data_IF_032033595610
#
_entry.id   IF_032033595610
#
_cell.length_a   1.000
_cell.length_b   1.000
_cell.length_c   1.000
_cell.angle_alpha   90.00
_cell.angle_beta   90.00
_cell.angle_gamma   90.00
#
_symmetry.space_group_name_H-M   'P 1'
#
loop_
_entity.id
_entity.type
_entity.pdbx_description
1 polymer ?
#
# COMPACT_ATOMS: atom_id res chain seq x y z
N UNK A 1 -3.39 -6.60 -17.34
CA UNK A 1 -3.09 -5.13 -16.75
C UNK A 1 -4.79 -4.67 -16.97
N UNK A 2 -5.13 -3.88 -15.80
CA UNK A 2 -6.27 -3.25 -16.15
C UNK A 2 -6.02 -1.69 -16.44
N UNK A 3 -6.49 -0.74 -17.44
CA UNK A 3 -6.35 0.01 -17.76
C UNK A 3 -7.74 1.00 -18.50
N UNK A 4 -7.70 2.07 -17.76
CA UNK A 4 -8.67 3.06 -18.43
C UNK A 4 -8.01 4.46 -19.28
N UNK A 5 -8.57 4.48 -20.75
CA UNK A 5 -7.61 5.39 -21.42
C UNK A 5 -8.68 5.89 -22.14
N UNK A 6 -10.03 6.01 -21.90
CA UNK A 6 -11.24 6.92 -22.96
C UNK A 6 -10.89 8.07 -21.45
N UNK A 7 -11.07 9.04 -22.21
CA UNK A 7 -11.43 10.64 -21.80
C UNK A 7 -12.65 10.84 -21.45
N UNK A 8 -13.80 9.96 -21.67
CA UNK A 8 -14.98 10.03 -21.42
C UNK A 8 -15.29 9.26 -20.10
N UNK A 9 -14.23 8.12 -20.21
CA UNK A 9 -14.56 7.16 -19.51
C UNK A 9 -13.93 7.72 -18.01
N UNK A 10 -12.74 8.37 -17.75
CA UNK A 10 -12.19 9.03 -17.10
C UNK A 10 -12.56 10.46 -16.19
N UNK A 11 -13.63 10.84 -17.04
CA UNK A 11 -14.10 12.29 -17.02
C UNK A 11 -15.89 11.66 -16.39
N UNK A 12 -16.36 10.46 -16.54
CA UNK A 12 -17.64 10.50 -16.01
C UNK A 12 -17.94 9.18 -15.16
N UNK A 13 -16.66 8.71 -14.96
CA UNK A 13 -16.73 7.18 -13.77
C UNK A 13 -15.42 7.64 -13.24
N UNK A 14 -13.80 7.91 -13.54
CA UNK A 14 -12.93 7.83 -12.68
C UNK A 14 -12.59 8.87 -11.86
N UNK A 15 -13.08 10.12 -12.62
CA UNK A 15 -12.85 11.51 -11.26
C UNK A 15 -13.84 11.71 -10.53
N UNK A 16 -15.06 11.31 -10.50
CA UNK A 16 -16.18 11.10 -9.91
C UNK A 16 -16.28 10.17 -8.91
N UNK A 17 -15.48 9.36 -8.99
CA UNK A 17 -14.71 8.04 -7.82
C UNK A 17 -14.31 8.54 -6.67
N UNK A 18 -12.92 8.98 -7.84
CA UNK A 18 -12.04 10.20 -6.63
C UNK A 18 -12.07 10.65 -6.13
N UNK A 19 -13.20 11.76 -6.89
CA UNK A 19 -13.70 13.37 -6.10
C UNK A 19 -14.51 12.58 -4.78
N UNK A 20 -15.52 11.49 -4.94
CA UNK A 20 -15.83 11.30 -3.78
C UNK A 20 -15.38 10.11 -2.82
N UNK A 21 -14.55 9.51 -3.11
CA UNK A 21 -13.47 8.61 -2.56
C UNK A 21 -11.96 8.66 -2.51
N UNK A 22 -11.52 10.24 -2.05
CA UNK A 22 -10.40 10.35 -2.30
C UNK A 22 -9.25 9.77 -1.64
N UNK A 23 -7.98 9.24 -2.44
CA UNK A 23 -6.68 9.00 -2.21
C UNK A 23 -6.23 9.92 -0.66
N UNK A 24 -5.60 9.11 -0.05
CA UNK A 24 -4.86 9.44 1.11
C UNK A 24 -3.61 9.23 0.90
N UNK A 25 -2.63 8.58 0.52
CA UNK A 25 -1.00 8.87 -0.02
C UNK A 25 -1.14 9.84 -0.82
N UNK A 26 0.32 10.37 -1.23
CA UNK A 26 0.96 11.46 -1.36
C UNK A 26 0.19 10.97 -3.25
N UNK A 27 0.10 9.62 -3.27
CA UNK A 27 -0.99 9.81 -4.81
C UNK A 27 -2.30 10.63 -5.02
N UNK A 28 -2.34 11.23 -4.02
CA UNK A 28 -3.90 12.18 -3.94
C UNK A 28 -3.06 13.64 -4.83
N UNK A 29 -1.95 13.78 -4.51
CA UNK A 29 -1.34 14.67 -5.26
C UNK A 29 -1.11 14.70 -6.86
N UNK A 30 -1.07 13.26 -7.55
CA UNK A 30 -0.94 13.02 -8.58
C UNK A 30 -2.48 12.63 -9.28
N UNK A 31 -3.22 12.34 -8.20
CA UNK A 31 -4.38 12.36 -8.16
C UNK A 31 -5.35 14.00 -9.02
N UNK A 32 -4.70 14.59 -8.42
CA UNK A 32 -5.48 16.25 -8.52
C UNK A 32 -5.05 16.98 -9.71
N UNK A 33 -3.56 16.46 -9.83
CA UNK A 33 -2.66 17.33 -11.44
C UNK A 33 -3.46 16.65 -12.13
N UNK A 34 -3.37 15.43 -12.18
CA UNK A 34 -4.19 14.21 -13.38
C UNK A 34 -5.80 15.18 -13.79
N UNK A 35 -6.56 14.86 -12.86
CA UNK A 35 -7.46 15.61 -13.01
C UNK A 35 -7.59 16.80 -13.68
N UNK A 36 -6.83 17.97 -13.48
CA UNK A 36 -6.68 19.28 -13.74
C UNK A 36 -6.45 19.54 -15.13
N UNK A 37 -5.06 18.20 -15.54
CA UNK A 37 -4.80 17.99 -17.30
C UNK A 37 -6.15 17.34 -17.78
N UNK A 38 -7.16 16.38 -17.37
CA UNK A 38 -8.05 15.97 -18.31
C UNK A 38 -9.33 16.73 -18.06
N UNK A 39 -9.01 18.04 -17.31
CA UNK A 39 -10.16 19.23 -17.69
C UNK A 39 -10.01 19.62 -18.70
N UNK A 40 -8.38 20.31 -18.66
CA UNK A 40 -7.80 21.00 -20.29
C UNK A 40 -8.22 20.77 -21.47
N UNK A 41 -7.94 18.83 -21.21
CA UNK A 41 -8.87 17.98 -22.40
C UNK A 41 -10.00 18.24 -23.10
N UNK A 42 -11.35 18.16 -22.06
CA UNK A 42 -12.42 18.10 -22.27
C UNK A 42 -12.58 19.57 -22.54
N UNK A 43 -12.27 20.80 -22.26
CA UNK A 43 -12.48 21.75 -22.74
C UNK A 43 -11.66 21.85 -23.72
N UNK A 44 -11.20 21.10 -24.61
CA UNK A 44 -10.63 21.32 -25.70
C UNK A 44 -9.05 22.14 -25.50
N UNK A 45 -9.17 22.77 -24.96
CA UNK A 45 -7.79 23.74 -24.39
C UNK A 45 -6.17 23.17 -25.34
N UNK A 46 -6.39 22.11 -25.00
CA UNK A 46 -4.66 20.91 -25.42
C UNK A 46 -4.57 21.07 -27.13
N UNK A 47 -5.79 21.61 -27.93
CA UNK A 47 -5.48 22.06 -28.98
C UNK A 47 -4.93 23.21 -29.32
N UNK A 48 -4.76 24.17 -28.51
CA UNK A 48 -3.83 25.11 -28.83
C UNK A 48 -2.39 25.19 -27.98
N UNK A 49 -1.00 25.62 -28.92
CA UNK A 49 -0.37 26.01 -28.05
C UNK A 49 -0.22 26.25 -26.45
N UNK A 50 -0.53 27.33 -26.14
CA UNK A 50 -0.76 27.37 -24.51
C UNK A 50 -1.54 26.55 -23.56
N UNK A 51 -2.63 25.68 -24.08
CA UNK A 51 -3.25 24.69 -23.90
C UNK A 51 -2.27 23.30 -23.34
N UNK A 52 -1.89 23.02 -24.47
CA UNK A 52 -0.87 22.16 -24.95
C UNK A 52 0.52 22.05 -23.60
N UNK A 53 0.88 23.56 -23.76
CA UNK A 53 1.76 24.22 -22.63
C UNK A 53 1.15 23.90 -21.21
N UNK A 54 0.25 24.39 -21.34
CA UNK A 54 -0.36 23.74 -19.27
C UNK A 54 -0.45 22.20 -19.22
N UNK A 55 -0.93 21.46 -19.93
CA UNK A 55 -1.09 19.93 -20.08
C UNK A 55 0.84 19.65 -19.60
N UNK A 56 1.74 20.03 -20.33
CA UNK A 56 3.24 20.00 -20.27
C UNK A 56 3.51 19.87 -18.88
N UNK A 57 3.37 21.26 -18.20
CA UNK A 57 3.85 21.99 -16.87
C UNK A 57 2.74 21.04 -15.63
N UNK A 58 1.26 20.46 -16.72
CA UNK A 58 1.21 19.38 -14.87
C UNK A 58 1.98 18.53 -15.12
N UNK A 59 2.17 17.90 -16.63
CA UNK A 59 3.02 16.62 -16.27
C UNK A 59 4.83 16.65 -15.75
N UNK A 60 4.84 17.59 -15.77
CA UNK A 60 6.19 17.69 -15.21
C UNK A 60 6.34 17.69 -13.70
N UNK A 61 4.68 18.12 -13.09
CA UNK A 61 4.77 17.41 -11.66
C UNK A 61 4.49 16.14 -11.52
N UNK A 62 3.80 15.47 -12.49
CA UNK A 62 3.25 14.38 -11.82
C UNK A 62 4.08 13.29 -12.04
N UNK A 63 4.41 12.13 -11.04
CA UNK A 63 4.97 11.10 -11.00
C UNK A 63 6.40 11.63 -10.81
N UNK A 64 7.34 10.72 -12.03
CA UNK A 64 8.75 10.87 -12.75
C UNK A 64 8.82 12.22 -13.23
N UNK A 65 7.90 13.21 -13.40
CA UNK A 65 7.79 14.43 -14.45
C UNK A 65 8.13 14.19 -16.08
N UNK A 66 9.26 15.15 -16.19
CA UNK A 66 8.93 14.93 -17.85
C UNK A 66 10.10 14.06 -18.53
N UNK A 67 9.63 13.44 -19.48
CA UNK A 67 10.88 12.56 -20.63
C UNK A 67 12.04 13.68 -21.07
N UNK A 68 13.39 13.05 -21.59
CA UNK A 68 14.22 13.73 -22.12
C UNK A 68 14.06 14.09 -22.97
N UNK A 69 12.92 13.65 -24.04
CA UNK A 69 12.53 14.06 -25.41
C UNK A 69 11.54 15.04 -25.17
N UNK A 70 10.61 14.82 -23.89
CA UNK A 70 9.59 16.23 -23.33
C UNK A 70 10.41 17.44 -23.40
N UNK A 71 11.50 17.43 -22.27
CA UNK A 71 11.97 18.31 -21.81
C UNK A 71 12.53 18.95 -22.96
N UNK A 72 12.98 18.67 -24.08
CA UNK A 72 13.67 19.12 -25.05
C UNK A 72 12.62 19.58 -26.31
N UNK A 73 11.53 18.88 -26.05
CA UNK A 73 10.48 19.83 -27.12
C UNK A 73 9.81 20.34 -26.52
N UNK A 74 9.95 20.26 -25.21
CA UNK A 74 9.33 21.67 -24.22
C UNK A 74 10.53 22.36 -23.32
N UNK A 75 10.95 23.13 -23.63
CA UNK A 75 12.30 23.81 -23.05
C UNK A 75 11.88 24.68 -22.09
N UNK A 76 10.11 25.59 -22.54
CA UNK A 76 10.35 26.77 -21.80
C UNK A 76 9.20 26.64 -20.87
N UNK A 77 9.28 24.59 -20.47
CA UNK A 77 7.76 24.28 -19.40
C UNK A 77 7.97 24.58 -18.17
N UNK A 78 7.13 25.11 -17.48
CA UNK A 78 7.98 25.78 -15.70
C UNK A 78 6.67 24.68 -15.44
N UNK A 79 7.28 23.88 -14.36
CA UNK A 79 7.15 22.70 -13.69
C UNK A 79 5.85 23.30 -12.46
N UNK A 80 4.31 23.03 -12.75
CA UNK A 80 3.64 23.24 -11.40
C UNK A 80 3.95 23.26 -10.37
N UNK A 81 3.69 23.58 -8.87
CA UNK A 81 3.15 22.73 -8.02
C UNK A 81 2.89 22.17 -7.36
N UNK A 82 3.27 21.04 -6.94
CA UNK A 82 2.36 19.85 -6.55
C UNK A 82 1.84 19.98 -5.45
N UNK A 83 0.44 19.65 -4.89
CA UNK A 83 -0.52 19.61 -4.32
C UNK A 83 -0.05 19.15 -3.15
N UNK A 84 0.25 20.12 -1.38
CA UNK A 84 0.72 19.44 -0.42
C UNK A 84 -0.30 18.19 0.31
N UNK A 85 0.13 17.16 0.21
CA UNK A 85 -1.50 16.70 0.83
C UNK A 85 -0.67 16.40 2.51
N UNK A 86 -0.85 17.56 3.10
CA UNK A 86 -0.67 17.23 5.25
C UNK A 86 -1.56 16.06 5.78
N UNK A 87 -2.81 16.01 5.69
CA UNK A 87 -3.38 15.38 6.10
C UNK A 87 -3.61 13.92 5.54
N UNK A 88 -2.72 12.53 6.32
CA UNK A 88 -3.20 11.10 5.47
C UNK A 88 -4.14 10.59 6.56
N UNK A 89 -5.07 10.94 6.78
CA UNK A 89 -5.87 9.97 7.78
C UNK A 89 -6.77 9.18 7.28
N UNK A 90 -7.01 8.25 7.96
CA UNK A 90 -7.50 6.94 7.32
C UNK A 90 -9.35 6.94 7.76
N UNK A 91 -10.18 6.73 6.07
CA UNK A 91 -11.01 7.02 5.92
C UNK A 91 -11.54 5.99 6.74
N UNK A 92 -11.02 4.80 6.40
CA UNK A 92 -12.26 3.41 7.09
C UNK A 92 -11.66 2.35 6.87
N UNK A 93 -12.24 1.28 7.99
CA UNK A 93 -11.54 -0.02 7.98
C UNK A 93 -11.46 -0.33 6.75
N UNK A 94 -12.58 -0.41 5.81
CA UNK A 94 -12.06 -0.65 4.49
C UNK A 94 -11.13 -0.35 3.92
N UNK A 95 -10.69 0.67 3.94
CA UNK A 95 -9.76 1.48 3.22
C UNK A 95 -8.25 0.87 3.61
N UNK A 96 -8.07 0.14 5.05
CA UNK A 96 -6.47 -0.30 5.10
C UNK A 96 -6.90 -2.14 4.62
N UNK A 97 -8.32 -2.31 4.46
CA UNK A 97 -8.16 -3.29 4.05
C UNK A 97 -7.62 -3.62 2.63
N UNK A 98 -8.65 -2.82 1.70
CA UNK A 98 -7.88 -2.71 0.57
C UNK A 98 -6.34 -2.31 0.00
N UNK A 99 -6.14 -1.40 1.36
CA UNK A 99 -4.09 -1.12 0.91
C UNK A 99 -3.59 -2.09 1.67
N UNK A 100 -3.79 -3.00 2.60
CA UNK A 100 -3.14 -4.39 2.83
C UNK A 100 -3.28 -4.96 1.28
N UNK A 101 -4.54 -5.14 0.68
CA UNK A 101 -4.68 -6.12 -0.05
C UNK A 101 -3.58 -6.02 -1.31
N UNK A 102 -2.77 -4.46 -1.83
CA UNK A 102 -1.79 -4.12 -2.39
C UNK A 102 -0.09 -4.40 -2.09
N UNK A 103 -0.54 -3.28 -0.94
CA UNK A 103 1.07 -3.28 -0.27
C UNK A 103 1.47 -4.22 0.90
N UNK A 104 0.43 -5.20 1.66
CA UNK A 104 0.55 -5.87 2.98
C UNK A 104 1.21 -6.95 2.87
N UNK A 105 1.96 -7.43 3.53
CA UNK A 105 3.05 -8.96 3.69
C UNK A 105 2.31 -9.91 5.03
N UNK A 106 2.02 -10.94 4.78
CA UNK A 106 1.67 -11.75 5.99
C UNK A 106 2.72 -12.73 5.74
N UNK A 107 3.91 -12.97 6.33
CA UNK A 107 5.10 -13.58 6.91
C UNK A 107 4.91 -14.46 7.72
N UNK A 108 5.41 -16.00 7.81
CA UNK A 108 6.03 -16.71 8.56
C UNK A 108 7.04 -17.30 8.33
N UNK A 109 8.15 -16.56 9.36
CA UNK A 109 9.93 -17.03 9.55
C UNK A 109 9.74 -17.88 10.65
N UNK A 110 10.96 -18.23 10.85
CA UNK A 110 11.51 -19.22 11.14
C UNK A 110 13.31 -18.62 11.73
N UNK A 111 13.57 -18.79 13.15
CA UNK A 111 14.64 -18.03 13.84
C UNK A 111 15.34 -19.09 14.69
N UNK A 112 16.50 -19.36 14.54
CA UNK A 112 17.60 -20.32 15.37
C UNK A 112 17.42 -20.19 17.00
N UNK A 113 17.21 -21.03 17.62
CA UNK A 113 16.62 -20.69 18.73
C UNK A 113 17.49 -22.09 19.50
N UNK A 114 17.79 -21.37 21.06
CA UNK A 114 18.42 -22.28 22.06
C UNK A 114 17.32 -22.96 22.36
N UNK A 115 15.62 -23.41 22.02
CA UNK A 115 14.75 -24.12 22.45
C UNK A 115 15.18 -25.62 22.19
N UNK A 116 14.60 -26.69 22.92
CA UNK A 116 14.58 -28.01 22.22
C UNK A 116 14.48 -28.21 20.48
N UNK A 117 14.28 -28.23 19.70
CA UNK A 117 14.09 -28.09 18.74
C UNK A 117 14.89 -27.12 17.65
N UNK A 118 15.87 -26.36 18.55
CA UNK A 118 16.92 -25.68 17.89
C UNK A 118 15.80 -24.41 16.78
N UNK A 119 14.73 -24.10 16.67
CA UNK A 119 14.09 -22.98 15.54
C UNK A 119 12.66 -22.46 16.29
N UNK A 120 12.47 -21.85 16.04
CA UNK A 120 11.16 -20.69 16.41
C UNK A 120 10.52 -19.94 15.30
N UNK A 121 9.32 -20.82 15.02
CA UNK A 121 8.54 -19.50 14.13
C UNK A 121 7.77 -18.39 14.63
N UNK A 122 8.26 -17.02 14.07
CA UNK A 122 7.49 -15.88 13.70
C UNK A 122 6.45 -15.45 13.24
N UNK A 123 5.76 -14.95 13.67
CA UNK A 123 4.72 -14.25 12.42
C UNK A 123 4.86 -12.66 12.25
N UNK A 124 4.78 -12.22 11.43
CA UNK A 124 5.07 -10.60 10.79
C UNK A 124 3.76 -10.60 9.98
N UNK A 125 3.06 -9.32 10.60
CA UNK A 125 2.19 -8.57 9.68
C UNK A 125 2.90 -7.59 9.10
N UNK A 126 3.29 -7.00 8.13
CA UNK A 126 3.61 -5.67 7.47
C UNK A 126 3.24 -5.00 6.59
N UNK A 127 2.96 -3.37 6.15
CA UNK A 127 2.79 -2.86 5.23
C UNK A 127 3.99 -2.13 4.85
N UNK A 128 4.54 -2.12 3.82
CA UNK A 128 6.01 -1.68 3.17
C UNK A 128 4.65 0.07 2.77
N UNK A 129 5.58 1.06 2.55
CA UNK A 129 5.58 1.93 2.06
C UNK A 129 6.67 3.06 1.15
N UNK A 130 6.84 3.81 -0.07
CA UNK A 130 7.90 4.93 0.14
C UNK A 130 7.98 5.67 1.64
N UNK A 131 8.98 6.01 1.98
CA UNK A 131 9.15 6.93 3.22
C UNK A 131 8.49 8.54 3.00
N UNK A 132 7.70 8.88 1.97
CA UNK A 132 7.07 10.06 1.45
C UNK A 132 5.95 10.09 2.27
N UNK A 133 5.34 8.59 2.51
CA UNK A 133 4.06 8.41 3.18
C UNK A 133 4.18 7.83 4.15
N UNK A 134 5.38 7.65 5.24
CA UNK A 134 5.89 7.80 6.31
C UNK A 134 4.67 7.83 7.86
N UNK A 135 3.54 9.52 7.30
CA UNK A 135 2.60 9.44 8.16
C UNK A 135 1.56 8.41 8.23
N UNK A 136 1.13 7.91 6.91
CA UNK A 136 0.34 7.44 6.89
C UNK A 136 0.59 5.31 7.55
N UNK A 137 1.89 5.16 7.59
CA UNK A 137 2.28 3.95 8.30
C UNK A 137 2.84 4.53 9.93
N UNK A 138 2.54 5.63 10.10
CA UNK A 138 2.70 6.01 11.12
C UNK A 138 0.98 5.82 12.31
N UNK A 139 0.32 6.35 11.39
CA UNK A 139 -1.46 6.58 11.31
C UNK A 139 -1.52 4.74 11.66
N UNK A 140 -1.18 4.19 10.72
CA UNK A 140 -1.80 2.50 11.26
C UNK A 140 -1.51 2.04 12.31
N UNK A 141 -0.42 2.64 12.78
CA UNK A 141 0.15 1.83 14.87
C UNK A 141 -1.21 2.49 15.23
N UNK A 142 -1.27 3.75 15.55
CA UNK A 142 -2.53 4.24 16.28
C UNK A 142 -3.96 4.00 15.94
N UNK A 143 -4.18 3.51 14.53
CA UNK A 143 -5.78 2.86 14.19
C UNK A 143 -5.82 1.39 14.35
N UNK A 144 -4.46 1.11 14.42
CA UNK A 144 -4.61 -0.79 14.74
C UNK A 144 -4.59 -1.36 15.99
N UNK A 145 -3.77 0.35 17.09
CA UNK A 145 -3.51 0.09 18.16
C UNK A 145 -2.70 -1.00 18.73
N UNK A 146 -1.19 -1.50 17.26
CA UNK A 146 -0.67 -2.58 17.83
C UNK A 146 0.69 -1.60 16.84
N UNK A 147 1.65 -3.02 16.82
CA UNK A 147 2.66 -2.84 16.05
C UNK A 147 3.83 -1.58 15.97
N UNK A 148 4.78 -1.48 15.18
CA UNK A 148 5.51 -0.17 15.41
C UNK A 148 5.43 0.55 13.89
N UNK A 149 5.97 1.29 13.60
CA UNK A 149 6.59 2.19 12.59
C UNK A 149 7.83 1.75 12.94
N UNK A 150 8.94 1.47 11.32
CA UNK A 150 10.26 1.25 11.36
C UNK A 150 10.37 1.89 9.91
N UNK A 151 11.85 2.85 9.78
CA UNK A 151 12.14 3.21 8.44
C UNK A 151 13.33 2.43 8.38
N UNK A 152 13.23 2.02 6.85
CA UNK A 152 14.30 1.16 6.62
C UNK A 152 15.73 1.96 6.54
N UNK A 153 17.04 0.92 6.74
CA UNK A 153 18.00 2.00 6.94
C UNK A 153 18.69 2.04 5.40
N UNK A 154 18.25 1.09 4.29
CA UNK A 154 18.28 1.26 3.08
C UNK A 154 17.20 1.71 2.05
N UNK A 155 17.56 2.60 1.04
CA UNK A 155 16.92 3.10 0.29
C UNK A 155 15.21 3.76 0.98
N UNK A 156 14.64 3.92 0.10
CA UNK A 156 13.10 5.21 0.22
C UNK A 156 12.08 4.52 0.78
N UNK A 157 11.87 3.72 1.64
CA UNK A 157 10.85 3.32 2.51
C UNK A 157 10.98 2.84 3.69
N UNK A 158 9.65 3.20 4.37
CA UNK A 158 9.36 2.52 5.50
C UNK A 158 8.42 1.44 5.76
N UNK A 159 8.45 0.76 6.87
CA UNK A 159 6.72 -0.40 7.38
C UNK A 159 6.56 -0.27 8.56
N UNK A 160 5.32 -0.26 8.43
CA UNK A 160 4.09 -0.58 10.01
C UNK A 160 4.72 -2.30 9.63
N UNK A 161 4.62 -2.36 11.31
CA UNK A 161 4.94 -4.11 11.53
C UNK A 161 4.82 -4.11 12.75
N UNK A 162 3.92 -5.12 13.04
CA UNK A 162 3.23 -5.81 14.07
C UNK A 162 3.31 -7.50 13.85
N UNK A 163 4.35 -8.23 15.16
CA UNK A 163 4.99 -9.21 14.92
C UNK A 163 4.55 -9.74 16.80
N UNK A 164 3.97 -9.08 17.38
CA UNK A 164 3.61 -9.48 18.86
C UNK A 164 2.00 -10.73 18.87
N UNK A 165 2.67 -11.88 19.22
CA UNK A 165 1.72 -12.67 18.98
C UNK A 165 0.25 -12.64 19.33
N UNK A 166 0.06 -11.84 20.56
CA UNK A 166 -1.09 -11.40 21.39
C UNK A 166 -1.80 -10.02 20.37
N UNK A 167 -0.92 -9.26 20.03
CA UNK A 167 -1.50 -8.20 19.05
C UNK A 167 -1.88 -8.60 17.76
N UNK A 168 -1.54 -9.81 17.40
CA UNK A 168 -1.74 -10.64 15.93
C UNK A 168 -2.94 -11.09 16.16
N UNK A 169 -2.87 -11.89 17.78
CA UNK A 169 -4.53 -12.88 17.97
C UNK A 169 -5.80 -12.21 17.96
N UNK A 170 -5.52 -10.82 18.83
CA UNK A 170 -6.28 -10.11 19.49
C UNK A 170 -6.66 -8.97 18.48
N UNK A 171 -5.68 -8.68 17.90
CA UNK A 171 -6.31 -7.48 17.00
C UNK A 171 -6.27 -7.78 15.51
N UNK A 172 -5.17 -8.46 14.81
CA UNK A 172 -4.85 -8.19 13.14
C UNK A 172 -5.54 -9.21 12.85
N UNK A 173 -5.88 -10.11 13.22
CA UNK A 173 -7.17 -11.55 12.71
C UNK A 173 -8.20 -10.96 12.88
N UNK A 174 -9.06 -10.76 13.90
CA UNK A 174 -10.24 -9.80 13.73
C UNK A 174 -10.56 -8.91 12.77
N UNK A 175 -9.48 -8.25 12.72
CA UNK A 175 -9.80 -6.90 11.96
C UNK A 175 -9.94 -7.50 10.50
N UNK A 176 -9.18 -8.09 9.99
CA UNK A 176 -9.35 -8.72 8.64
C UNK A 176 -10.54 -9.70 8.63
N UNK A 177 -10.99 -10.55 9.74
CA UNK A 177 -12.00 -11.07 9.56
C UNK A 177 -13.47 -10.42 9.02
N UNK A 178 -13.34 -9.50 10.41
CA UNK A 178 -14.53 -8.01 10.05
C UNK A 178 -14.35 -7.22 8.41
N UNK A 179 -13.08 -7.21 8.35
CA UNK A 179 -13.06 -6.31 6.61
C UNK A 179 -11.47 -6.95 6.36
N UNK A 180 -12.54 -8.11 5.07
CA UNK A 180 -11.73 -8.78 4.24
C UNK A 180 -10.67 -8.52 3.72
N UNK A 181 -9.71 -9.19 3.36
CA UNK A 181 -8.29 -8.74 2.25
C UNK A 181 -8.90 -9.74 0.77
N UNK A 182 -8.41 -8.38 -0.17
CA UNK A 182 -9.34 -9.19 -1.47
C UNK A 182 -7.82 -9.54 -2.36
N UNK A 183 -8.43 -10.70 -3.20
CA UNK A 183 -7.25 -11.01 -4.34
C UNK A 183 -6.66 -12.47 -4.10
N UNK A 184 -5.43 -12.31 -4.23
CA UNK A 184 -4.29 -13.35 -3.83
C UNK A 184 -3.98 -13.58 -2.61
N UNK A 185 -4.40 -12.40 -1.69
CA UNK A 185 -3.68 -12.42 -0.49
C UNK A 185 -4.15 -12.70 0.59
N UNK A 186 -5.83 -12.83 0.13
CA UNK A 186 -6.63 -13.83 0.70
C UNK A 186 -5.92 -14.84 1.36
N UNK A 187 -5.67 -15.70 0.34
CA UNK A 187 -4.87 -17.05 0.87
C UNK A 187 -4.12 -17.12 1.47
N UNK A 188 -3.18 -16.29 1.64
CA UNK A 188 -1.98 -15.81 2.00
C UNK A 188 -1.85 -15.80 3.81
N UNK A 189 -3.48 -14.55 3.96
CA UNK A 189 -3.72 -14.72 5.32
C UNK A 189 -4.62 -15.75 6.15
N UNK A 190 -5.15 -16.10 5.15
CA UNK A 190 -5.83 -17.41 5.96
C UNK A 190 -4.68 -18.96 6.36
N UNK A 191 -4.04 -18.66 5.27
CA UNK A 191 -2.75 -19.76 5.92
C UNK A 191 -2.30 -19.33 6.95
N UNK A 192 -1.88 -17.84 7.06
CA UNK A 192 -1.57 -17.27 8.27
C UNK A 192 -1.81 -17.15 9.66
N UNK A 193 -3.11 -17.12 9.00
CA UNK A 193 -4.42 -17.48 10.65
C UNK A 193 -4.06 -18.71 11.09
N UNK A 194 -3.94 -19.83 10.23
CA UNK A 194 -3.62 -20.96 10.86
C UNK A 194 -2.20 -21.47 11.81
N UNK A 195 -1.54 -20.32 11.11
CA UNK A 195 -0.08 -20.88 11.78
C UNK A 195 -0.08 -19.84 13.16
N UNK A 196 -0.98 -18.88 13.02
CA UNK A 196 -1.15 -18.25 14.37
C UNK A 196 -2.23 -19.07 15.23
N UNK A 197 -3.10 -19.56 15.02
CA UNK A 197 -3.90 -20.60 15.77
C UNK A 197 -2.42 -21.71 16.19
N UNK A 198 -1.75 -22.37 15.65
CA UNK A 198 -0.97 -23.46 16.18
C UNK A 198 0.25 -22.76 17.06
N UNK A 199 0.42 -21.43 16.85
CA UNK A 199 1.53 -21.14 17.59
C UNK A 199 0.31 -20.92 19.02
N UNK A 200 -0.45 -20.59 19.36
CA UNK A 200 -1.46 -20.15 20.02
C UNK A 200 -1.59 -21.19 21.38
N UNK A 201 -1.69 -22.53 20.61
CA UNK A 201 -2.27 -23.65 21.06
C UNK A 201 -1.02 -24.29 21.54
N UNK A 202 0.59 -23.62 21.43
CA UNK A 202 1.75 -24.22 21.63
C UNK A 202 1.99 -25.63 21.08
N UNK A 203 1.39 -26.24 19.85
CA UNK A 203 1.28 -26.81 18.60
C UNK A 203 2.83 -26.80 17.81
N UNK A 204 3.98 -25.55 18.16
CA UNK A 204 4.72 -25.43 17.47
C UNK A 204 6.45 -25.90 18.51
N UNK A 205 5.82 -26.23 19.57
CA UNK A 205 6.50 -26.85 20.72
C UNK A 205 6.74 -28.19 20.41
N UNK A 206 6.43 -29.20 19.45
CA UNK A 206 6.11 -30.50 18.89
C UNK A 206 7.14 -30.34 17.17
N UNK A 207 7.56 -31.42 16.96
CA UNK A 207 8.24 -31.23 15.69
C UNK A 207 7.44 -31.59 14.71
N UNK A 208 6.42 -32.31 14.69
CA UNK A 208 5.04 -32.28 13.77
C UNK A 208 4.83 -31.17 13.90
N UNK A 209 4.42 -30.51 14.91
CA UNK A 209 3.77 -29.09 14.54
C UNK A 209 4.77 -27.82 13.85
N UNK A 210 6.15 -28.34 14.48
CA UNK A 210 6.61 -27.45 13.29
C UNK A 210 6.77 -27.57 12.39
N UNK A 211 6.73 -28.99 11.45
CA UNK A 211 6.50 -29.58 10.23
C UNK A 211 5.39 -28.95 9.75
N UNK A 212 4.26 -29.33 9.94
CA UNK A 212 3.20 -28.58 9.92
C UNK A 212 3.02 -27.52 9.48
N UNK A 213 3.98 -26.25 10.22
CA UNK A 213 4.24 -25.05 10.38
C UNK A 213 5.04 -24.37 9.05
N UNK A 214 6.06 -25.24 8.65
CA UNK A 214 7.26 -25.20 7.51
C UNK A 214 6.16 -25.56 6.34
N UNK A 215 5.10 -26.60 6.11
CA UNK A 215 4.50 -26.91 5.34
C UNK A 215 3.59 -25.67 4.92
N UNK A 216 2.84 -25.17 5.72
CA UNK A 216 1.99 -23.77 5.75
C UNK A 216 2.56 -22.39 5.25
N UNK A 217 3.93 -22.41 5.58
CA UNK A 217 4.90 -20.94 5.38
C UNK A 217 5.01 -20.97 3.97
N UNK A 218 5.00 -22.12 3.26
CA UNK A 218 5.31 -22.42 1.65
C UNK A 218 4.44 -21.78 1.05
N UNK A 219 3.13 -22.20 1.40
CA UNK A 219 1.48 -21.40 0.79
C UNK A 219 1.63 -19.66 1.31
N UNK A 220 1.82 -19.58 2.50
CA UNK A 220 1.91 -18.29 2.86
C UNK A 220 2.75 -17.28 2.36
N UNK A 221 3.61 -17.70 2.02
CA UNK A 221 4.92 -16.50 1.84
C UNK A 221 4.87 -16.68 0.22
N UNK A 222 4.04 -17.48 -0.60
CA UNK A 222 3.83 -17.16 -2.27
C UNK A 222 3.41 -16.37 -2.66
#
# INVERSE_FOLDING_TARGET
MFRVSSISQIQNVIIPHFDKYPLVTQKLADYLLFRDAIKLISLKEHLSTEGLYSIINIKASLNRGLSVKLTEAFPNSIKVNRPIVANQIIPHSMWIAGFTSAEGCFLVSFFKSTTKLGSTPRLVFSITQHSRDEVILQNLVTYLGCGRYAKRTTGDAGDFICSKLSDIVEKIIPFFNEYPIIGYKEKNFEGWKKVANLIKSKAHLTQEGLDLISKLKSDVNK
#
